data_IF_828430170831
#
_entry.id   IF_828430170831
#
_cell.length_a   1.000
_cell.length_b   1.000
_cell.length_c   1.000
_cell.angle_alpha   90.00
_cell.angle_beta   90.00
_cell.angle_gamma   90.00
#
_symmetry.space_group_name_H-M   'P 1'
#
loop_
_entity.id
_entity.type
_entity.pdbx_description
1 polymer ?
#
# COMPACT_ATOMS: atom_id res chain seq x y z
N UNK A 1 11.47 -23.01 4.73
CA UNK A 1 11.84 -22.63 3.48
C UNK A 1 12.13 -20.90 3.47
N UNK A 2 11.19 -20.69 2.91
CA UNK A 2 10.76 -19.06 2.41
C UNK A 2 11.30 -18.39 3.67
N UNK A 3 10.34 -18.02 4.66
CA UNK A 3 11.03 -17.24 5.73
C UNK A 3 12.11 -17.33 6.23
N UNK A 4 13.13 -18.33 6.24
CA UNK A 4 14.76 -18.44 6.30
C UNK A 4 15.39 -18.02 5.08
N UNK A 5 15.43 -17.83 3.60
CA UNK A 5 15.66 -17.35 3.05
C UNK A 5 15.31 -15.42 3.19
N UNK A 6 13.67 -15.27 2.87
CA UNK A 6 13.80 -13.52 3.05
C UNK A 6 13.51 -13.24 4.23
N UNK A 7 14.42 -13.44 5.21
CA UNK A 7 15.36 -13.03 6.39
C UNK A 7 16.72 -12.55 5.90
N UNK A 8 16.96 -12.58 4.87
CA UNK A 8 18.57 -12.59 4.47
C UNK A 8 18.35 -11.64 3.57
N UNK A 9 19.10 -10.42 4.13
CA UNK A 9 19.79 -9.41 2.84
C UNK A 9 20.40 -9.74 1.58
N UNK A 10 19.34 -10.79 0.78
CA UNK A 10 20.05 -10.93 -0.28
C UNK A 10 19.35 -10.59 -1.76
N UNK A 11 20.03 -9.31 -2.78
CA UNK A 11 19.31 -9.21 -3.61
C UNK A 11 18.66 -10.07 -4.66
N UNK A 12 19.01 -11.42 -4.96
CA UNK A 12 18.62 -12.36 -5.87
C UNK A 12 17.41 -12.79 -5.43
N UNK A 13 16.82 -12.88 -3.89
CA UNK A 13 15.14 -13.12 -3.05
C UNK A 13 14.06 -12.45 -4.15
N UNK A 14 14.68 -10.83 -4.26
CA UNK A 14 13.52 -9.88 -4.87
C UNK A 14 13.64 -10.59 -6.19
N UNK A 15 14.55 -11.44 -7.11
CA UNK A 15 13.75 -11.94 -8.59
C UNK A 15 12.77 -12.73 -7.82
N UNK A 16 12.22 -13.51 -6.59
CA UNK A 16 11.44 -14.50 -6.49
C UNK A 16 9.90 -13.59 -6.54
N UNK A 17 10.11 -12.53 -6.66
CA UNK A 17 8.67 -11.44 -6.89
C UNK A 17 8.36 -11.28 -8.48
N UNK A 18 9.43 -11.74 -9.36
CA UNK A 18 9.25 -12.31 -10.94
C UNK A 18 8.30 -13.63 -11.02
N UNK A 19 8.10 -14.24 -9.82
CA UNK A 19 7.68 -15.47 -10.12
C UNK A 19 6.31 -15.33 -8.97
N UNK A 20 6.30 -15.16 -8.04
CA UNK A 20 5.53 -14.80 -7.11
C UNK A 20 4.48 -13.83 -7.51
N UNK A 21 4.17 -12.76 -8.00
CA UNK A 21 3.40 -11.70 -8.63
C UNK A 21 2.62 -12.23 -9.46
N UNK A 22 2.68 -12.76 -10.76
CA UNK A 22 2.29 -13.44 -11.52
C UNK A 22 1.44 -14.65 -11.20
N UNK A 23 1.97 -15.24 -10.27
CA UNK A 23 1.75 -16.30 -9.86
C UNK A 23 0.33 -16.35 -8.60
N UNK A 24 0.63 -15.19 -8.26
CA UNK A 24 -1.00 -14.39 -7.16
C UNK A 24 -1.68 -13.98 -8.00
N UNK A 25 -1.52 -13.64 -9.52
CA UNK A 25 -2.47 -12.83 -10.32
C UNK A 25 -2.57 -14.11 -11.26
N UNK A 26 -2.48 -14.98 -11.10
CA UNK A 26 -3.06 -16.16 -12.02
C UNK A 26 -4.20 -16.35 -12.37
N UNK A 27 -5.03 -16.77 -11.32
CA UNK A 27 -6.26 -16.98 -11.30
C UNK A 27 -6.95 -15.53 -11.95
N UNK A 28 -7.03 -14.23 -11.55
CA UNK A 28 -7.39 -13.26 -12.29
C UNK A 28 -6.96 -13.23 -14.05
N UNK A 29 -5.92 -13.63 -14.31
CA UNK A 29 -5.64 -13.97 -15.62
C UNK A 29 -7.03 -14.97 -16.20
N UNK A 30 -7.23 -15.83 -15.73
CA UNK A 30 -8.23 -16.92 -16.58
C UNK A 30 -9.68 -16.21 -16.03
N UNK A 31 -10.14 -15.93 -14.96
CA UNK A 31 -11.29 -15.70 -14.43
C UNK A 31 -12.02 -14.30 -14.62
N UNK A 32 -10.74 -13.50 -15.47
CA UNK A 32 -11.20 -11.78 -15.50
C UNK A 32 -10.86 -11.25 -14.04
N UNK A 33 -10.50 -10.20 -13.81
CA UNK A 33 -11.40 -8.77 -12.70
C UNK A 33 -12.30 -8.01 -13.35
N UNK A 34 -12.83 -8.03 -12.05
CA UNK A 34 -13.80 -6.82 -11.53
C UNK A 34 -13.83 -6.02 -11.27
N UNK A 35 -13.81 -4.86 -12.73
CA UNK A 35 -13.33 -3.73 -12.89
C UNK A 35 -14.47 -2.85 -11.53
N UNK A 36 -13.57 -1.82 -11.19
CA UNK A 36 -14.77 -0.69 -9.81
C UNK A 36 -15.72 -0.16 -11.30
N UNK A 37 -17.21 0.02 -10.82
CA UNK A 37 -18.05 1.06 -11.82
C UNK A 37 -18.31 2.19 -10.32
N UNK A 38 -18.41 2.68 -11.43
CA UNK A 38 -18.51 4.82 -11.12
C UNK A 38 -18.05 5.46 -11.69
N UNK A 39 -18.52 7.06 -11.01
CA UNK A 39 -17.17 7.77 -11.06
C UNK A 39 -15.78 8.02 -11.27
N UNK A 40 -14.87 7.89 -11.81
CA UNK A 40 -13.52 7.62 -12.08
C UNK A 40 -12.93 9.00 -11.78
N UNK A 41 -11.32 9.44 -11.07
CA UNK A 41 -10.73 10.48 -10.91
C UNK A 41 -9.96 10.53 -12.71
N UNK A 42 -10.06 11.76 -12.53
CA UNK A 42 -9.55 12.11 -14.08
C UNK A 42 -8.37 10.69 -14.74
N UNK A 43 -7.09 10.49 -13.64
CA UNK A 43 -6.53 9.93 -14.05
C UNK A 43 -6.45 8.32 -14.14
N UNK A 44 -7.71 7.67 -13.64
CA UNK A 44 -8.04 6.65 -13.84
C UNK A 44 -9.38 6.27 -14.74
N UNK A 45 -9.78 7.41 -15.35
CA UNK A 45 -10.61 7.20 -15.93
C UNK A 45 -9.67 6.65 -17.35
N UNK A 46 -8.82 6.94 -18.16
CA UNK A 46 -8.10 6.42 -19.70
C UNK A 46 -7.78 5.22 -18.90
N UNK A 47 -7.00 4.69 -17.91
CA UNK A 47 -6.82 3.00 -17.26
C UNK A 47 -8.04 2.23 -17.49
N UNK A 48 -9.29 2.77 -16.20
CA UNK A 48 -10.54 1.89 -16.73
C UNK A 48 -10.68 1.80 -18.01
N UNK A 49 -10.80 2.69 -19.36
CA UNK A 49 -11.09 2.79 -20.70
C UNK A 49 -10.18 1.20 -21.38
N UNK A 50 -8.57 1.47 -20.71
CA UNK A 50 -7.76 0.37 -21.53
C UNK A 50 -8.11 -0.89 -21.09
N UNK A 51 -8.44 -0.91 -19.72
CA UNK A 51 -8.78 -2.02 -19.06
C UNK A 51 -10.29 -2.86 -19.35
N UNK A 52 -10.87 -1.85 -20.30
CA UNK A 52 -11.89 -2.44 -20.18
C UNK A 52 -11.80 -3.18 -21.99
N UNK A 53 -11.21 -2.24 -22.66
CA UNK A 53 -10.92 -2.62 -24.19
C UNK A 53 -9.77 -3.83 -24.33
N UNK A 54 -8.90 -4.25 -23.25
CA UNK A 54 -8.09 -5.27 -23.36
C UNK A 54 -8.74 -5.93 -21.80
N UNK A 55 -9.00 -7.04 -21.85
CA UNK A 55 -9.22 -7.89 -20.62
C UNK A 55 -7.83 -8.14 -19.60
N UNK A 56 -7.08 -8.83 -20.35
CA UNK A 56 -5.29 -8.93 -20.28
C UNK A 56 -4.57 -7.75 -19.51
N UNK A 57 -5.14 -6.50 -19.81
CA UNK A 57 -4.20 -5.40 -19.54
C UNK A 57 -4.87 -5.14 -17.85
N UNK A 58 -5.19 -5.29 -17.60
CA UNK A 58 -6.17 -4.95 -15.87
C UNK A 58 -5.43 -6.14 -15.16
N UNK A 59 -5.13 -7.37 -15.07
CA UNK A 59 -4.67 -8.35 -14.11
C UNK A 59 -3.20 -8.24 -14.50
N UNK A 60 -2.62 -7.86 -15.95
CA UNK A 60 -0.98 -7.21 -15.86
C UNK A 60 -0.59 -6.14 -15.59
N UNK A 61 -1.37 -5.19 -15.30
CA UNK A 61 -0.84 -3.80 -14.77
C UNK A 61 -1.25 -4.42 -13.15
N UNK A 62 -2.25 -5.12 -12.97
CA UNK A 62 -2.22 -5.52 -11.15
C UNK A 62 -0.47 -6.33 -11.11
N UNK A 63 -0.50 -7.39 -11.45
CA UNK A 63 0.72 -8.11 -11.31
C UNK A 63 1.81 -7.11 -11.46
N UNK A 64 2.24 -6.54 -11.75
CA UNK A 64 3.60 -5.00 -12.28
C UNK A 64 3.39 -3.84 -11.57
N UNK A 65 1.97 -3.68 -11.08
CA UNK A 65 2.24 -2.87 -9.44
C UNK A 65 2.04 -3.54 -8.54
N UNK A 66 1.80 -5.04 -8.24
CA UNK A 66 2.27 -5.45 -6.74
C UNK A 66 3.52 -5.98 -6.86
N UNK A 67 3.78 -6.11 -7.70
CA UNK A 67 5.80 -6.17 -7.97
C UNK A 67 6.31 -4.72 -7.84
N UNK A 68 5.87 -3.89 -8.32
CA UNK A 68 6.84 -2.43 -7.88
C UNK A 68 6.18 -1.99 -6.29
N UNK A 69 4.99 -2.34 -5.86
CA UNK A 69 4.80 -1.94 -4.81
C UNK A 69 5.42 -2.88 -3.24
N UNK A 70 5.54 -3.83 -3.89
CA UNK A 70 6.69 -5.22 -3.02
C UNK A 70 8.42 -4.31 -2.93
N UNK A 71 8.86 -3.86 -3.93
CA UNK A 71 9.89 -3.53 -4.09
C UNK A 71 10.06 -2.38 -3.40
N UNK A 72 9.33 -1.47 -3.56
CA UNK A 72 9.31 -0.20 -2.73
C UNK A 72 8.72 -0.41 -1.51
N UNK A 73 8.05 -0.35 -1.46
CA UNK A 73 8.19 -1.02 0.43
C UNK A 73 8.92 -1.60 1.00
N UNK A 74 9.42 -2.49 0.46
CA UNK A 74 10.62 -3.52 0.79
C UNK A 74 11.88 -2.00 1.33
N UNK A 75 12.29 -2.03 -0.10
CA UNK A 75 13.33 -0.66 0.13
C UNK A 75 13.28 0.76 1.15
N UNK A 76 11.79 0.75 1.19
CA UNK A 76 11.13 1.62 2.32
C UNK A 76 11.48 1.68 3.67
N UNK A 77 11.41 0.13 4.26
CA UNK A 77 11.13 -0.30 5.10
C UNK A 77 12.76 -0.60 5.41
N UNK A 78 14.06 -1.06 4.40
CA UNK A 78 15.27 -1.09 5.03
C UNK A 78 15.97 -0.12 4.95
N UNK A 79 15.95 0.89 3.86
CA UNK A 79 16.69 2.48 3.80
C UNK A 79 16.10 3.66 4.90
N UNK A 80 14.70 3.22 5.69
CA UNK A 80 14.49 4.07 6.43
C UNK A 80 14.93 3.46 8.16
N UNK A 81 15.53 2.40 8.06
CA UNK A 81 15.39 1.91 9.57
C UNK A 81 13.81 1.30 10.45
N UNK A 82 13.34 1.08 9.13
CA UNK A 82 12.03 0.78 10.02
C UNK A 82 12.21 -0.75 11.32
N UNK A 83 13.06 -1.18 10.25
CA UNK A 83 13.84 -2.95 11.37
C UNK A 83 15.25 -2.27 11.77
N UNK A 84 15.26 -3.01 12.73
CA UNK A 84 16.50 -3.32 13.91
C UNK A 84 17.85 -3.67 12.12
N UNK A 85 17.29 -4.67 11.83
CA UNK A 85 18.00 -5.70 10.85
C UNK A 85 17.82 -5.87 8.94
N UNK A 86 18.32 -5.40 8.19
CA UNK A 86 17.57 -5.79 7.13
C UNK A 86 17.28 -7.24 6.68
N UNK A 87 16.45 -6.99 5.66
CA UNK A 87 15.37 -7.94 5.09
C UNK A 87 14.37 -8.06 4.59
N UNK A 88 14.29 -9.19 3.32
CA UNK A 88 12.98 -8.87 2.51
C UNK A 88 11.77 -9.47 2.58
N UNK A 89 11.62 -9.60 3.83
CA UNK A 89 9.76 -10.20 4.32
C UNK A 89 8.88 -9.39 3.55
N UNK A 90 8.65 -7.73 3.53
CA UNK A 90 8.09 -7.06 3.53
C UNK A 90 7.19 -7.57 2.01
N UNK A 91 9.12 -7.86 1.28
CA UNK A 91 8.51 -7.69 0.03
C UNK A 91 7.60 -8.94 -0.87
N UNK A 92 7.96 -10.28 0.46
CA UNK A 92 7.21 -11.73 0.45
C UNK A 92 6.08 -11.21 1.13
N UNK A 93 5.40 -10.56 1.93
CA UNK A 93 4.16 -10.27 2.50
C UNK A 93 3.52 -9.87 1.55
N UNK A 94 3.95 -8.72 0.87
CA UNK A 94 2.93 -7.70 0.37
C UNK A 94 1.97 -8.35 -0.69
N UNK A 95 2.54 -9.01 -1.85
CA UNK A 95 1.71 -9.82 -2.71
C UNK A 95 0.72 -10.97 -1.95
N UNK A 96 0.98 -11.42 -1.13
CA UNK A 96 0.64 -12.59 -0.49
C UNK A 96 -1.04 -12.22 0.22
N UNK A 97 -0.60 -10.82 1.29
CA UNK A 97 -1.64 -10.55 1.56
C UNK A 97 -2.31 -9.20 1.19
N UNK A 98 -2.20 -8.47 -0.56
CA UNK A 98 -3.06 -8.16 -1.46
C UNK A 98 -3.88 -9.68 -1.78
N UNK A 99 -3.38 -10.41 -1.98
CA UNK A 99 -3.90 -11.70 -3.05
C UNK A 99 -5.61 -12.45 -1.35
N UNK A 100 -4.72 -13.10 -0.28
CA UNK A 100 -5.18 -13.11 0.72
C UNK A 100 -6.31 -12.08 1.56
N UNK A 101 -6.39 -10.99 1.37
CA UNK A 101 -7.05 -9.62 1.72
C UNK A 101 -8.27 -9.80 1.84
N UNK A 102 -8.74 -8.95 2.34
CA UNK A 102 -10.80 -9.41 2.28
C UNK A 102 -11.14 -8.74 1.31
N UNK A 103 -10.71 -8.40 0.11
CA UNK A 103 -11.32 -7.34 -0.73
C UNK A 103 -10.75 -8.10 -2.34
N UNK A 104 -10.24 -9.03 -2.43
CA UNK A 104 -9.29 -9.39 -3.73
C UNK A 104 -8.30 -8.99 -4.41
N UNK A 105 -7.57 -9.31 -5.14
CA UNK A 105 -6.99 -8.87 -6.03
C UNK A 105 -7.79 -7.73 -7.66
N UNK A 106 -8.42 -6.64 -7.22
CA UNK A 106 -8.48 -5.87 -8.48
C UNK A 106 -7.75 -4.83 -8.18
N UNK A 107 -7.26 -4.27 -9.94
CA UNK A 107 -6.38 -3.14 -9.82
C UNK A 107 -7.02 -1.71 -9.63
N UNK A 108 -7.82 -1.83 -8.57
CA UNK A 108 -8.78 -0.67 -8.04
C UNK A 108 -7.62 0.86 -8.08
N UNK A 109 -8.26 1.63 -8.10
CA UNK A 109 -7.28 2.94 -8.11
C UNK A 109 -6.89 3.15 -6.78
N UNK A 110 -7.07 2.69 -5.68
CA UNK A 110 -6.38 2.73 -4.95
C UNK A 110 -4.81 2.01 -4.65
N UNK A 111 -5.25 0.68 -5.17
CA UNK A 111 -3.49 0.20 -5.47
C UNK A 111 -2.79 0.67 -6.92
N UNK A 112 -3.55 1.57 -7.82
CA UNK A 112 -2.86 2.26 -8.60
C UNK A 112 -2.01 3.32 -8.10
N UNK A 113 -2.58 4.15 -7.03
CA UNK A 113 -1.82 5.25 -6.49
C UNK A 113 -1.24 5.35 -5.35
N UNK A 114 -0.82 3.91 -4.61
CA UNK A 114 -0.25 3.84 -3.70
C UNK A 114 1.30 3.71 -3.91
N UNK A 115 1.72 3.06 -5.22
CA UNK A 115 3.21 3.61 -5.50
C UNK A 115 3.68 4.99 -5.29
N UNK A 116 2.85 6.16 -6.12
CA UNK A 116 3.26 7.28 -5.62
C UNK A 116 2.87 7.79 -4.40
N UNK A 117 2.24 7.53 -3.36
CA UNK A 117 2.58 7.41 -1.74
C UNK A 117 3.63 6.85 -1.21
N UNK A 118 4.06 5.69 -1.52
CA UNK A 118 5.56 5.03 -0.80
C UNK A 118 6.39 6.21 -1.44
N UNK A 119 6.36 6.24 -2.93
CA UNK A 119 7.24 7.56 -3.09
C UNK A 119 7.61 8.59 -2.57
N UNK A 120 6.55 9.48 -2.27
CA UNK A 120 6.36 10.67 -1.08
C UNK A 120 6.70 10.06 0.22
N UNK A 121 6.10 9.04 0.62
CA UNK A 121 6.79 9.20 2.35
C UNK A 121 8.59 9.21 2.40
N UNK A 122 8.98 7.83 0.55
CA UNK A 122 10.41 7.86 0.54
C UNK A 122 11.02 9.42 1.30
N UNK A 123 10.55 10.34 0.22
CA UNK A 123 11.29 11.28 -0.03
C UNK A 123 10.80 12.34 1.43
N UNK A 124 9.34 12.23 2.15
CA UNK A 124 9.33 12.94 3.68
C UNK A 124 10.52 12.00 4.54
N UNK A 125 10.49 10.59 4.79
CA UNK A 125 11.39 10.09 5.67
C UNK A 125 12.93 10.35 5.09
N UNK A 126 13.46 10.57 4.04
CA UNK A 126 14.61 11.13 3.08
C UNK A 126 14.72 12.73 3.67
N UNK A 127 14.10 13.40 4.41
CA UNK A 127 14.49 14.29 5.34
C UNK A 127 15.03 14.58 6.09
N UNK A 128 14.98 13.50 6.80
CA UNK A 128 15.28 13.42 8.46
C UNK A 128 16.95 13.68 8.52
N UNK A 129 17.24 14.72 9.35
CA UNK A 129 18.62 15.63 9.66
C UNK A 129 19.27 16.11 8.42
N UNK A 130 18.67 16.70 7.75
CA UNK A 130 18.74 17.65 6.86
C UNK A 130 17.97 18.84 6.69
N UNK A 131 19.27 20.01 6.35
CA UNK A 131 18.57 21.07 6.82
C UNK A 131 17.70 21.80 5.61
N UNK A 132 17.93 21.48 4.06
CA UNK A 132 17.58 21.53 2.82
C UNK A 132 16.61 20.28 2.52
N UNK A 133 14.81 20.63 2.95
CA UNK A 133 13.88 19.79 3.15
C UNK A 133 12.95 20.26 2.42
N UNK A 134 12.73 21.43 1.88
CA UNK A 134 11.61 21.89 1.62
C UNK A 134 10.78 21.65 -0.20
N UNK A 135 12.35 21.02 -0.91
CA UNK A 135 12.26 20.99 -2.42
C UNK A 135 11.36 19.19 -2.04
N UNK A 136 12.05 18.33 -1.20
CA UNK A 136 11.59 16.79 -0.84
C UNK A 136 10.03 16.85 -0.94
N UNK A 137 9.93 18.17 0.53
CA UNK A 137 8.35 18.32 0.86
C UNK A 137 7.37 18.44 -0.19
N UNK A 138 7.90 19.74 -0.66
CA UNK A 138 7.36 19.97 -2.18
C UNK A 138 6.74 18.60 -3.13
N UNK A 139 7.93 17.89 -3.64
CA UNK A 139 8.27 16.70 -4.86
C UNK A 139 7.03 15.94 -3.86
N UNK A 140 7.00 15.64 -2.45
CA UNK A 140 6.04 14.54 -1.80
C UNK A 140 4.63 14.63 -1.56
N UNK A 141 4.57 16.18 -1.59
CA UNK A 141 2.78 17.12 -1.87
C UNK A 141 2.47 16.56 -3.35
N UNK A 142 3.18 17.06 -4.09
CA UNK A 142 2.88 16.57 -5.41
C UNK A 142 2.16 15.10 -5.95
N UNK A 143 3.17 14.29 -5.33
CA UNK A 143 3.13 12.68 -5.24
C UNK A 143 1.99 12.12 -5.15
N UNK A 144 1.70 13.06 -3.40
CA UNK A 144 0.00 12.61 -2.85
C UNK A 144 -1.03 13.35 -4.02
N UNK A 145 -0.63 14.46 -4.66
CA UNK A 145 -1.63 14.94 -5.82
C UNK A 145 -1.84 13.74 -6.36
N UNK A 146 -0.73 13.68 -7.12
CA UNK A 146 -1.06 12.50 -8.78
C UNK A 146 -1.54 11.27 -7.55
N UNK A 147 -1.39 10.94 -6.44
CA UNK A 147 -1.88 9.66 -6.10
C UNK A 147 -3.64 9.91 -5.86
N UNK A 148 -4.10 11.58 -5.40
CA UNK A 148 -5.31 11.48 -4.97
C UNK A 148 -5.96 11.66 -6.79
N UNK A 149 -5.48 12.23 -7.79
CA UNK A 149 -5.79 12.06 -8.74
C UNK A 149 -6.55 10.52 -9.40
N UNK A 150 -5.44 9.62 -8.94
CA UNK A 150 -6.15 8.14 -8.98
C UNK A 150 -7.32 7.72 -8.17
N UNK A 151 -6.73 7.83 -6.21
CA UNK A 151 -7.94 8.09 -5.83
C UNK A 151 -8.18 8.96 -4.44
N UNK A 152 -9.31 9.72 -4.36
CA UNK A 152 -9.48 11.02 -4.17
C UNK A 152 -8.98 10.35 -2.51
N UNK A 153 -9.68 9.71 -1.91
CA UNK A 153 -9.37 9.54 -0.40
C UNK A 153 -7.76 9.98 -0.42
N UNK A 154 -6.82 9.60 -1.06
CA UNK A 154 -5.60 10.06 -0.69
C UNK A 154 -5.10 11.22 -0.23
N UNK A 155 -5.95 12.96 -0.58
CA UNK A 155 -6.13 13.88 -0.30
C UNK A 155 -5.50 14.30 1.40
N UNK A 156 -6.21 12.94 1.95
CA UNK A 156 -5.94 12.58 3.31
C UNK A 156 -4.29 12.74 4.06
N UNK A 157 -3.69 11.76 3.07
CA UNK A 157 -2.45 11.17 3.37
C UNK A 157 -1.16 12.60 3.22
N UNK A 158 -1.81 13.89 3.05
CA UNK A 158 -1.07 14.91 3.37
C UNK A 158 -1.06 15.26 4.98
N UNK A 159 -1.55 14.60 5.81
CA UNK A 159 -1.65 14.77 7.43
C UNK A 159 -0.54 13.36 7.95
N UNK A 160 0.20 12.73 6.90
CA UNK A 160 0.80 11.60 7.22
C UNK A 160 2.04 12.43 6.90
N UNK A 161 1.95 13.43 5.99
CA UNK A 161 3.32 14.16 5.48
C UNK A 161 3.51 15.04 6.72
N UNK A 162 2.88 15.51 7.21
CA UNK A 162 2.83 16.52 8.43
C UNK A 162 2.89 15.99 9.88
N UNK A 163 2.60 14.90 10.18
CA UNK A 163 2.61 14.22 11.39
C UNK A 163 4.39 13.20 10.98
N UNK A 164 4.94 13.00 9.95
CA UNK A 164 5.88 13.00 9.76
C UNK A 164 7.03 14.18 9.94
N UNK A 165 6.99 14.90 9.78
CA UNK A 165 7.62 16.11 9.68
C UNK A 165 7.64 16.76 11.32
N UNK A 166 6.41 16.86 11.70
CA UNK A 166 6.32 16.81 13.39
C UNK A 166 7.22 16.41 14.42
N UNK A 167 6.97 14.75 14.00
CA UNK A 167 8.46 13.61 14.92
C UNK A 167 9.15 14.22 14.23
N UNK A 168 10.13 14.59 13.15
CA UNK A 168 11.22 14.69 12.84
C UNK A 168 11.84 15.46 12.82
N UNK A 169 11.25 17.04 12.99
CA UNK A 169 12.11 18.26 13.71
C UNK A 169 11.26 19.10 13.97
N UNK A 170 11.72 20.07 14.55
CA UNK A 170 11.35 21.28 15.29
C UNK A 170 10.26 21.80 14.49
N UNK A 171 9.01 22.25 14.95
CA UNK A 171 8.09 22.86 14.09
C UNK A 171 8.69 23.87 13.42
N UNK A 172 8.45 24.35 11.96
CA UNK A 172 8.59 25.57 10.48
C UNK A 172 6.88 25.69 10.17
N UNK A 173 6.21 26.44 9.98
CA UNK A 173 4.98 26.48 9.42
C UNK A 173 5.38 26.72 7.85
N UNK A 174 6.80 26.24 7.62
CA UNK A 174 7.03 26.17 5.85
C UNK A 174 6.85 24.60 5.51
N UNK A 175 7.41 23.77 6.65
CA UNK A 175 7.34 22.67 6.02
C UNK A 175 5.95 21.81 6.34
N UNK A 176 4.87 22.35 6.62
CA UNK A 176 3.47 22.07 6.64
C UNK A 176 2.92 22.39 5.37
N UNK A 177 3.12 24.18 5.09
CA UNK A 177 2.78 24.77 3.96
C UNK A 177 3.00 24.29 2.57
N UNK A 178 4.40 23.83 2.58
CA UNK A 178 4.90 23.26 1.03
C UNK A 178 4.30 22.12 0.12
N UNK A 179 4.30 21.22 1.28
CA UNK A 179 3.61 19.67 1.09
C UNK A 179 2.07 19.97 0.55
N UNK A 180 1.33 21.04 1.43
CA UNK A 180 0.48 21.27 1.00
C UNK A 180 -0.12 21.96 -0.37
N UNK A 181 0.89 23.06 -0.74
CA UNK A 181 0.70 23.93 -1.59
C UNK A 181 1.67 22.83 -3.19
N UNK A 182 2.24 21.63 -3.19
CA UNK A 182 2.54 20.72 -3.68
C UNK A 182 1.86 20.00 -4.50
N UNK A 183 0.81 19.20 -3.28
CA UNK A 183 -0.57 18.53 -3.80
C UNK A 183 -1.58 19.47 -4.37
N UNK A 184 -1.79 20.98 -4.06
CA UNK A 184 -2.74 21.73 -4.69
C UNK A 184 -2.35 22.13 -5.83
N UNK A 185 -1.12 22.40 -6.22
CA UNK A 185 -0.53 22.32 -7.52
C UNK A 185 -1.45 21.57 -8.77
N UNK A 186 -0.81 20.15 -8.18
CA UNK A 186 -1.18 18.49 -9.07
C UNK A 186 -2.94 18.82 -8.90
N UNK A 187 -3.79 19.44 -8.15
CA UNK A 187 -4.94 19.12 -8.19
C UNK A 187 -5.35 20.37 -9.41
N UNK A 188 -5.03 21.58 -9.02
CA UNK A 188 -5.52 22.55 -10.01
C UNK A 188 -5.31 22.72 -11.19
N UNK A 189 -3.53 21.43 -12.02
CA UNK A 189 -3.45 21.44 -13.22
C UNK A 189 -4.60 20.36 -13.38
N UNK A 190 -4.39 19.74 -13.04
CA UNK A 190 -5.54 18.59 -13.02
C UNK A 190 -7.05 19.25 -13.52
N UNK A 191 -7.24 20.29 -12.91
CA UNK A 191 -8.62 20.84 -12.94
C UNK A 191 -8.83 21.55 -13.72
N UNK A 192 -8.03 22.76 -14.25
CA UNK A 192 -7.24 22.93 -15.83
C UNK A 192 -7.62 22.29 -17.16
N UNK A 193 -6.69 21.55 -16.97
CA UNK A 193 -6.56 20.08 -17.93
C UNK A 193 -8.70 19.41 -18.30
N UNK A 194 -9.07 19.54 -17.06
CA UNK A 194 -10.48 18.28 -17.31
C UNK A 194 -11.27 19.60 -18.09
N UNK A 195 -11.60 20.83 -17.45
CA UNK A 195 -12.02 21.85 -17.40
C UNK A 195 -12.15 22.18 -19.44
N UNK A 196 -10.84 22.60 -19.56
CA UNK A 196 -10.68 22.92 -20.96
C UNK A 196 -10.97 22.02 -22.14
N UNK A 197 -10.82 20.47 -21.80
CA UNK A 197 -10.92 19.44 -22.51
C UNK A 197 -11.90 18.58 -22.57
N UNK A 198 -13.08 18.74 -21.52
CA UNK A 198 -14.29 17.67 -21.01
C UNK A 198 -15.27 18.62 -20.81
N UNK A 199 -15.36 20.20 -20.24
CA UNK A 199 -16.02 21.08 -19.81
C UNK A 199 -15.87 21.33 -18.16
N UNK A 200 -16.21 22.98 -17.78
CA UNK A 200 -16.25 23.18 -16.37
C UNK A 200 -16.78 22.19 -15.50
N UNK A 201 -17.76 21.55 -15.33
CA UNK A 201 -18.23 20.75 -14.93
C UNK A 201 -18.44 19.17 -14.85
N UNK A 202 -17.19 19.06 -15.49
CA UNK A 202 -16.99 17.41 -15.74
C UNK A 202 -15.88 16.56 -14.64
N UNK A 203 -15.59 17.51 -13.47
CA UNK A 203 -14.94 17.45 -12.49
C UNK A 203 -15.43 17.37 -11.38
N UNK A 204 -16.24 16.13 -10.58
CA UNK A 204 -16.47 16.20 -9.10
C UNK A 204 -15.93 15.41 -8.40
N UNK A 205 -15.09 15.09 -7.80
CA UNK A 205 -14.36 14.44 -6.78
C UNK A 205 -14.66 13.73 -6.09
N UNK A 206 -16.08 14.58 -5.45
CA UNK A 206 -16.67 14.22 -4.20
C UNK A 206 -17.66 12.99 -4.81
N UNK A 207 -18.16 13.19 -5.96
CA UNK A 207 -18.65 11.72 -6.57
C UNK A 207 -18.02 10.30 -7.31
N UNK A 208 -16.46 10.71 -6.87
CA UNK A 208 -15.93 9.61 -7.11
C UNK A 208 -15.60 8.86 -5.83
N UNK A 209 -16.03 9.24 -4.88
CA UNK A 209 -16.28 8.52 -3.39
C UNK A 209 -17.41 7.17 -3.52
N UNK A 210 -18.44 7.96 -4.48
CA UNK A 210 -19.27 6.53 -4.60
C UNK A 210 -19.18 5.47 -5.50
N UNK A 211 -17.74 5.47 -5.60
CA UNK A 211 -17.54 4.25 -6.59
C UNK A 211 -17.74 2.33 -6.07
N UNK A 212 -18.26 1.78 -6.82
CA UNK A 212 -18.31 0.62 -5.90
C UNK A 212 -17.61 -0.58 -7.03
N UNK A 213 -16.58 -1.76 -5.99
CA UNK A 213 -16.37 -2.94 -6.38
C UNK A 213 -17.12 -4.15 -6.85
N UNK A 214 -17.54 -4.61 -7.28
CA UNK A 214 -18.12 -5.80 -7.11
C UNK A 214 -17.86 -6.76 -5.98
N UNK A 215 -19.23 -6.98 -5.42
CA UNK A 215 -19.03 -8.05 -4.29
C UNK A 215 -18.30 -9.02 -4.51
N UNK A 216 -17.40 -9.82 -3.18
CA UNK A 216 -16.29 -10.56 -3.42
C UNK A 216 -17.40 -12.28 -3.38
N UNK A 217 -17.28 -13.19 -4.83
CA UNK A 217 -18.42 -14.17 -5.08
C UNK A 217 -17.55 -15.09 -3.74
N UNK A 218 -18.11 -15.82 -3.13
CA UNK A 218 -17.66 -16.94 -1.94
C UNK A 218 -16.59 -17.61 -2.56
N UNK A 219 -15.42 -17.62 -1.68
CA UNK A 219 -14.32 -18.59 -2.06
C UNK A 219 -14.29 -19.91 -1.10
N UNK A 220 -13.08 -20.68 -1.56
CA UNK A 220 -12.44 -21.93 -0.38
C UNK A 220 -12.43 -21.43 1.04
N UNK A 221 -12.64 -22.21 1.96
CA UNK A 221 -12.60 -21.80 3.62
C UNK A 221 -11.48 -21.56 3.95
N UNK A 222 -9.90 -21.43 3.04
CA UNK A 222 -8.69 -21.47 3.24
C UNK A 222 -8.50 -19.77 3.06
N UNK A 223 -9.16 -19.46 1.82
CA UNK A 223 -8.54 -18.12 2.44
C UNK A 223 -10.02 -17.06 3.18
N UNK A 224 -11.59 -17.79 3.11
CA UNK A 224 -12.23 -17.09 3.16
C UNK A 224 -12.09 -16.43 4.92
N UNK A 225 -11.44 -17.78 5.81
CA UNK A 225 -11.35 -17.62 7.48
C UNK A 225 -9.86 -17.97 7.98
N UNK A 226 -9.09 -19.11 7.20
CA UNK A 226 -7.96 -19.71 7.95
C UNK A 226 -6.60 -18.33 7.56
N UNK A 227 -6.65 -17.87 6.24
CA UNK A 227 -5.94 -16.66 5.99
C UNK A 227 -6.21 -15.48 6.81
N UNK A 228 -7.08 -15.16 6.62
CA UNK A 228 -7.70 -13.90 7.48
C UNK A 228 -7.30 -14.23 9.44
N UNK A 229 -7.65 -15.55 9.57
CA UNK A 229 -7.14 -15.92 11.34
C UNK A 229 -5.61 -16.29 11.38
N UNK A 230 -5.10 -16.41 10.72
CA UNK A 230 -3.50 -16.71 10.08
C UNK A 230 -3.03 -14.74 10.57
N UNK A 231 -4.01 -14.25 9.94
CA UNK A 231 -2.81 -12.69 9.78
C UNK A 231 -3.28 -12.12 11.04
N UNK A 232 -4.41 -12.30 11.92
CA UNK A 232 -5.06 -11.70 13.21
C UNK A 232 -3.98 -12.46 13.78
N UNK A 233 -3.50 -13.33 14.02
CA UNK A 233 -2.50 -14.39 14.99
C UNK A 233 -0.76 -13.48 14.77
N UNK A 234 -1.07 -13.47 13.70
CA UNK A 234 0.60 -12.69 13.28
C UNK A 234 0.36 -11.12 13.84
N UNK A 235 -0.99 -10.23 13.23
CA UNK A 235 -0.64 -9.38 14.31
C UNK A 235 -0.76 -9.16 15.51
N UNK A 236 -1.54 -10.02 15.84
CA UNK A 236 -1.39 -9.69 17.59
C UNK A 236 0.05 -10.29 18.28
N UNK A 237 0.74 -10.93 17.38
CA UNK A 237 2.34 -11.33 17.53
C UNK A 237 2.84 -9.84 17.74
N UNK A 238 2.59 -9.49 16.35
CA UNK A 238 3.21 -8.13 16.07
C UNK A 238 3.33 -7.09 17.17
N UNK A 239 2.53 -7.06 18.08
CA UNK A 239 2.58 -5.94 18.93
C UNK A 239 3.39 -5.65 19.71
N UNK A 240 4.18 -6.58 20.44
CA UNK A 240 4.33 -6.81 21.09
C UNK A 240 6.14 -6.81 21.16
N UNK A 241 6.30 -7.73 19.75
CA UNK A 241 6.80 -7.75 19.22
C UNK A 241 7.88 -6.33 18.44
N UNK A 242 7.06 -5.42 18.04
CA UNK A 242 6.84 -4.26 17.94
C UNK A 242 7.69 -2.97 19.01
N UNK A 243 6.65 -3.58 19.77
CA UNK A 243 6.67 -2.92 21.31
C UNK A 243 8.60 -2.82 21.50
N UNK A 244 8.72 -4.22 21.52
CA UNK A 244 9.59 -4.34 22.48
C UNK A 244 11.43 -3.75 21.25
N UNK A 245 11.07 -3.61 19.88
CA UNK A 245 12.08 -3.09 19.44
C UNK A 245 11.94 -1.36 19.54
N UNK A 246 10.72 -0.60 19.60
CA UNK A 246 10.48 0.60 19.72
C UNK A 246 11.30 0.69 20.53
N UNK A 247 11.11 0.26 22.12
CA UNK A 247 11.62 0.81 23.48
C UNK A 247 13.14 1.24 23.51
N UNK A 248 13.85 -0.19 22.55
CA UNK A 248 15.01 -0.08 22.63
C UNK A 248 15.91 0.91 21.38
N UNK A 249 14.87 1.35 20.66
CA UNK A 249 15.26 2.40 20.04
C UNK A 249 15.99 3.32 19.76
N UNK A 250 16.76 4.10 19.01
CA UNK A 250 17.40 4.86 19.30
C UNK A 250 16.35 6.33 18.62
N UNK A 251 16.33 7.67 19.60
CA UNK A 251 15.21 8.58 18.99
C UNK A 251 14.51 9.09 17.17
N UNK A 252 15.77 8.82 16.38
CA UNK A 252 15.59 8.86 14.89
C UNK A 252 14.96 7.83 14.32
N UNK A 253 14.83 6.12 14.98
CA UNK A 253 14.32 5.06 14.37
C UNK A 253 13.31 4.92 14.92
N UNK A 254 12.73 5.69 16.39
CA UNK A 254 11.33 6.21 16.72
C UNK A 254 10.70 7.08 15.87
N UNK A 255 11.35 8.25 15.41
CA UNK A 255 10.54 9.33 14.87
C UNK A 255 9.99 8.66 13.32
N UNK A 256 10.57 7.93 12.27
CA UNK A 256 10.65 6.88 11.63
C UNK A 256 9.11 6.19 11.98
N UNK A 257 9.30 4.99 12.85
CA UNK A 257 8.74 4.65 13.06
C UNK A 257 7.12 4.93 13.40
N UNK A 258 7.18 5.72 14.44
CA UNK A 258 5.66 6.55 14.44
C UNK A 258 5.33 7.19 13.42
N UNK A 259 6.20 7.83 12.37
CA UNK A 259 5.81 8.41 10.69
C UNK A 259 4.86 7.28 10.40
N UNK A 260 5.51 6.02 10.98
CA UNK A 260 4.91 4.76 9.94
C UNK A 260 3.42 4.43 10.77
N UNK A 261 3.90 4.39 11.89
CA UNK A 261 2.40 4.28 12.79
C UNK A 261 1.19 5.43 11.92
N UNK A 262 1.28 6.73 11.99
CA UNK A 262 0.44 7.65 11.45
C UNK A 262 0.08 7.32 10.23
N UNK A 263 0.78 6.73 9.22
CA UNK A 263 0.53 6.39 8.13
C UNK A 263 -0.52 5.13 8.21
N UNK A 264 0.07 3.80 8.70
CA UNK A 264 -0.69 2.72 8.90
C UNK A 264 -2.35 3.18 9.58
N UNK A 265 -1.93 4.08 10.31
CA UNK A 265 -3.33 4.22 11.01
C UNK A 265 -4.35 5.08 10.14
N UNK A 266 -3.87 6.49 9.35
CA UNK A 266 -4.51 6.90 8.37
C UNK A 266 -5.13 5.64 7.20
N UNK A 267 -4.45 5.00 6.23
CA UNK A 267 -4.65 3.42 5.96
C UNK A 267 -6.07 3.17 6.83
N UNK A 268 -5.90 3.35 7.87
CA UNK A 268 -6.68 2.24 8.62
C UNK A 268 -8.38 3.32 8.65
N UNK A 269 -8.15 4.77 8.64
CA UNK A 269 -9.11 5.83 8.77
C UNK A 269 -9.55 5.87 7.34
N UNK A 270 -9.12 5.46 6.17
CA UNK A 270 -9.58 5.80 5.00
C UNK A 270 -10.07 4.55 5.06
N UNK A 271 -10.08 2.92 5.35
CA UNK A 271 -10.94 1.91 4.96
C UNK A 271 -12.01 2.15 6.26
N UNK A 272 -11.84 2.82 7.24
CA UNK A 272 -13.07 3.28 7.95
C UNK A 272 -13.95 3.76 7.28
N UNK A 273 -13.88 5.02 6.95
CA UNK A 273 -14.22 5.83 6.00
C UNK A 273 -15.14 4.96 5.03
N UNK A 274 -14.37 4.23 4.30
CA UNK A 274 -14.62 3.66 2.71
C UNK A 274 -15.76 2.76 3.41
N UNK A 275 -15.48 1.73 4.62
CA UNK A 275 -17.00 1.19 5.23
C UNK A 275 -18.28 1.90 6.06
N UNK A 276 -18.13 3.00 6.11
CA UNK A 276 -19.00 3.90 6.64
C UNK A 276 -20.21 4.28 5.43
N UNK A 277 -19.05 4.49 4.43
CA UNK A 277 -20.03 5.03 2.85
C UNK A 277 -20.83 3.45 2.12
N UNK A 278 -20.35 2.08 2.92
CA UNK A 278 -20.72 1.29 2.21
C UNK A 278 -19.83 0.36 1.04
N UNK A 279 -18.43 1.04 1.12
CA UNK A 279 -17.54 0.69 0.24
C UNK A 279 -17.09 -0.09 0.11
N UNK A 280 -16.48 -1.26 -0.16
CA UNK A 280 -15.62 -2.30 -0.38
C UNK A 280 -14.37 -1.41 0.14
N UNK A 281 -13.39 -2.24 0.96
CA UNK A 281 -12.12 -1.20 1.55
C UNK A 281 -11.00 -1.55 0.40
N UNK A 282 -10.34 -0.98 -0.26
CA UNK A 282 -9.39 -1.41 -0.80
C UNK A 282 -8.46 -1.94 0.06
N UNK A 283 -7.71 -3.46 -0.82
CA UNK A 283 -6.83 -4.44 -0.04
C UNK A 283 -5.23 -3.86 0.12
N UNK A 284 -4.82 -2.79 -0.48
CA UNK A 284 -4.11 -2.49 -0.42
C UNK A 284 -3.58 -1.11 0.96
N UNK A 285 -4.38 -0.48 1.16
CA UNK A 285 -4.78 0.26 2.13
C UNK A 285 -4.15 -0.80 4.10
N UNK A 286 -4.86 -1.97 3.82
CA UNK A 286 -4.63 -2.96 4.96
C UNK A 286 -3.32 -3.90 4.60
N UNK A 287 -2.54 -3.93 3.06
CA UNK A 287 -1.68 -5.28 3.38
C UNK A 287 -0.44 -4.79 3.66
N UNK A 288 -0.02 -2.87 2.45
CA UNK A 288 0.74 -2.27 2.97
C UNK A 288 0.98 -1.63 4.14
N UNK A 289 0.44 -1.38 5.00
CA UNK A 289 0.50 -1.22 6.24
C UNK A 289 1.20 -2.49 7.07
N UNK A 290 0.27 -3.78 6.99
CA UNK A 290 0.28 -4.91 7.55
C UNK A 290 1.30 -5.84 7.09
N UNK A 291 2.45 -5.55 5.65
CA UNK A 291 3.25 -6.27 4.98
C UNK A 291 4.17 -6.11 6.21
N UNK A 292 4.13 -4.59 7.00
CA UNK A 292 5.60 -4.28 7.70
C UNK A 292 5.60 -4.60 8.59
N UNK A 293 4.55 -4.47 9.24
CA UNK A 293 4.33 -4.79 10.90
C UNK A 293 4.10 -6.62 11.04
N UNK A 294 3.73 -7.25 10.37
CA UNK A 294 3.94 -8.70 10.11
C UNK A 294 5.44 -8.98 10.15
N UNK A 295 6.30 -8.71 9.04
CA UNK A 295 7.72 -8.71 9.35
C UNK A 295 8.02 -8.93 10.69
N UNK A 296 7.67 -8.48 11.92
CA UNK A 296 8.53 -8.13 12.97
C UNK A 296 8.20 -9.44 13.81
N UNK A 297 7.10 -10.05 13.65
CA UNK A 297 7.37 -11.26 14.47
C UNK A 297 7.88 -12.40 13.67
N UNK A 298 7.61 -12.46 12.37
CA UNK A 298 8.68 -13.24 11.58
C UNK A 298 9.99 -13.53 11.61
N UNK A 299 10.41 -11.99 11.70
CA UNK A 299 11.74 -11.67 12.32
C UNK A 299 12.23 -12.50 13.41
N UNK A 300 11.42 -11.89 14.46
CA UNK A 300 11.87 -12.35 16.10
C UNK A 300 11.78 -13.71 16.08
N UNK A 301 10.95 -14.62 15.58
CA UNK A 301 10.82 -15.85 15.72
C UNK A 301 12.02 -16.70 15.70
N UNK A 302 12.02 -17.61 17.31
CA UNK A 302 13.09 -18.18 17.44
C UNK A 302 13.03 -19.93 17.19
N UNK A 303 11.65 -20.27 16.48
CA UNK A 303 11.46 -21.57 16.18
C UNK A 303 10.69 -21.30 14.53
N UNK A 304 11.18 -21.53 13.78
CA UNK A 304 11.48 -20.94 12.25
C UNK A 304 10.11 -21.88 11.99
N UNK A 305 9.78 -23.05 11.97
CA UNK A 305 8.46 -23.88 11.74
C UNK A 305 7.10 -22.99 11.87
N UNK A 306 6.69 -22.28 13.07
CA UNK A 306 5.35 -21.84 12.93
C UNK A 306 5.42 -20.78 11.83
N UNK A 307 6.75 -19.72 11.51
CA UNK A 307 6.76 -19.10 10.94
C UNK A 307 6.01 -18.91 9.27
N UNK A 308 6.95 -20.35 9.37
CA UNK A 308 7.21 -20.89 7.72
C UNK A 308 5.94 -21.68 7.66
N UNK A 309 4.94 -22.15 8.34
CA UNK A 309 4.14 -22.52 8.46
C UNK A 309 2.67 -21.44 8.18
N UNK A 310 2.92 -20.26 8.88
CA UNK A 310 1.99 -19.03 8.50
C UNK A 310 2.18 -18.56 6.92
N UNK A 311 3.52 -18.54 6.77
CA UNK A 311 3.84 -17.81 5.17
C UNK A 311 3.13 -19.06 4.48
N UNK A 312 3.39 -20.40 4.56
CA UNK A 312 2.83 -21.15 3.70
C UNK A 312 1.58 -21.53 3.62
N UNK A 313 0.50 -21.35 4.70
CA UNK A 313 -0.48 -20.75 4.56
C UNK A 313 -1.03 -19.48 3.94
N UNK A 314 -0.07 -18.56 3.90
CA UNK A 314 -1.03 -17.83 3.15
C UNK A 314 -0.40 -17.67 1.70
N UNK A 315 0.85 -18.33 1.44
CA UNK A 315 0.82 -18.63 0.11
C UNK A 315 0.05 -19.79 -0.73
N UNK A 316 -0.58 -20.66 -0.16
CA UNK A 316 -1.35 -21.75 -0.83
C UNK A 316 -2.97 -20.87 -1.04
N UNK A 317 -2.68 -20.25 -0.25
CA UNK A 317 -4.48 -19.10 0.22
C UNK A 317 -4.58 -18.16 -0.99
N UNK A 318 -3.49 -17.30 -1.53
CA UNK A 318 -2.85 -16.69 -2.16
C UNK A 318 -2.90 -17.04 -3.64
N UNK A 319 -2.15 -18.37 -3.88
CA UNK A 319 -2.30 -18.76 -5.26
C UNK A 319 -3.18 -19.78 -5.38
N UNK A 320 -3.55 -21.04 -4.55
CA UNK A 320 -4.73 -21.66 -5.20
C UNK A 320 -6.39 -21.03 -5.19
N UNK A 321 -6.51 -20.25 -4.02
CA UNK A 321 -7.63 -19.62 -3.47
C UNK A 321 -8.44 -19.05 -4.74
N UNK A 322 -7.59 -17.90 -6.05
CA UNK A 322 -8.44 -17.99 -7.08
C UNK A 322 -8.94 -18.96 -7.95
N UNK A 323 -8.22 -20.29 -8.13
CA UNK A 323 -8.38 -21.57 -8.79
C UNK A 323 -10.02 -22.34 -7.89
N UNK A 324 -10.30 -22.24 -7.03
CA UNK A 324 -11.01 -22.88 -5.84
C UNK A 324 -12.32 -22.59 -5.81
N UNK A 325 -12.89 -21.37 -6.54
CA UNK A 325 -13.71 -21.04 -7.18
C UNK A 325 -14.71 -21.63 -8.24
#
# INVERSE_FOLDING_TARGET
>A
MLVRAYRTYQPALLLGLLLLAPAVWSGPFVQGVPLPQGPYMPAYRPLAQAFALWPWAAPLAGALVTAALALQLDRLANDRELFERHHHLPALLLPLLLATGPLRMAPDPAMLGMPAVLHALRLVWGTQGRHQVLGALFDAGCLVGVAALLYFPYVFLVVVLWASVAVMRPYAWRDYAVPLLGMVLVLVMAWGVVALTVGPGAWAPLSTLSLRTADPAPTHWLRDRLAPSTVVVLWALAVPSMAGVYRRSIMREKNVRASFLAFAFTCLLLLGFAALLGHPPSAVLVACPLAVVLSYPLQAARHLWPAELAVAVLLVAAVAGPWWG
#
